data_IF_243488539581
#
_entry.id   IF_243488539581
#
_cell.length_a   1.000
_cell.length_b   1.000
_cell.length_c   1.000
_cell.angle_alpha   90.00
_cell.angle_beta   90.00
_cell.angle_gamma   90.00
#
_symmetry.space_group_name_H-M   'P 1'
#
loop_
_entity.id
_entity.type
_entity.pdbx_description
1 polymer ?
#
# COMPACT_ATOMS: atom_id res chain seq x y z
N UNK A 1 -14.20 16.33 -16.34
CA UNK A 1 -13.06 16.00 -15.71
C UNK A 1 -12.04 15.42 -16.42
N UNK A 2 -11.13 15.15 -15.77
CA UNK A 2 -9.85 14.88 -16.76
C UNK A 2 -9.12 13.47 -16.78
N UNK A 3 -8.82 12.57 -17.03
CA UNK A 3 -7.65 11.19 -16.55
C UNK A 3 -6.48 11.86 -16.34
N UNK A 4 -6.59 10.83 -15.26
CA UNK A 4 -5.01 10.83 -14.43
C UNK A 4 -4.31 9.49 -14.53
N UNK A 5 -3.13 9.63 -14.38
CA UNK A 5 -2.30 8.76 -14.39
C UNK A 5 -0.61 9.02 -13.57
N UNK A 6 -0.01 8.00 -13.45
CA UNK A 6 1.49 8.49 -12.29
C UNK A 6 2.16 9.27 -13.55
N UNK A 7 1.77 9.42 -14.85
CA UNK A 7 2.77 10.30 -15.48
C UNK A 7 2.13 11.86 -15.55
N UNK A 8 1.02 12.03 -15.29
CA UNK A 8 0.28 13.39 -14.45
C UNK A 8 0.19 13.57 -13.05
N UNK A 9 0.47 13.07 -12.42
CA UNK A 9 0.49 12.83 -10.55
C UNK A 9 1.82 13.19 -10.74
N UNK A 10 1.90 14.20 -9.42
CA UNK A 10 3.15 14.17 -8.06
C UNK A 10 3.49 12.95 -7.50
N UNK A 11 4.51 12.61 -7.67
CA UNK A 11 5.26 11.67 -7.29
C UNK A 11 5.32 11.88 -5.68
N UNK A 12 5.54 10.84 -4.59
CA UNK A 12 6.14 11.05 -3.24
C UNK A 12 7.05 9.79 -2.94
N UNK A 13 8.22 10.24 -2.24
CA UNK A 13 8.78 8.96 -1.77
C UNK A 13 8.53 8.44 -0.78
N UNK A 14 8.89 6.97 -0.22
CA UNK A 14 8.44 6.70 0.90
C UNK A 14 8.82 5.17 0.84
N UNK A 15 9.52 4.64 2.56
CA UNK A 15 10.47 3.85 2.39
C UNK A 15 11.75 3.92 1.96
N UNK A 16 12.16 2.95 1.29
CA UNK A 16 13.89 2.85 0.97
C UNK A 16 13.66 2.76 -0.12
N UNK A 17 13.53 3.88 -1.49
CA UNK A 17 13.19 3.86 -2.98
C UNK A 17 11.80 3.11 -3.76
N UNK A 18 10.98 3.86 -2.62
CA UNK A 18 9.71 2.92 -3.30
C UNK A 18 8.93 4.26 -3.32
N UNK A 19 8.10 4.40 -4.22
CA UNK A 19 7.50 5.83 -4.54
C UNK A 19 5.98 5.65 -4.86
N UNK A 20 5.29 6.95 -4.67
CA UNK A 20 3.58 6.69 -4.85
C UNK A 20 3.05 7.99 -5.64
N UNK A 21 1.60 7.52 -6.05
CA UNK A 21 1.12 8.75 -6.75
C UNK A 21 -0.05 8.66 -6.47
N UNK A 22 -0.26 9.28 -5.89
CA UNK A 22 -1.93 9.98 -5.47
C UNK A 22 -2.97 10.10 -6.86
N UNK A 23 -3.84 8.39 -7.01
CA UNK A 23 -4.60 9.16 -8.06
C UNK A 23 -5.57 9.66 -7.99
N UNK A 24 -6.42 9.45 -6.59
CA UNK A 24 -7.73 9.89 -5.81
C UNK A 24 -7.20 10.70 -4.44
N UNK A 25 -7.39 11.98 -4.74
CA UNK A 25 -6.74 12.39 -2.86
C UNK A 25 -8.42 12.70 -2.11
N UNK A 26 -9.06 12.18 -1.85
CA UNK A 26 -10.27 12.72 -0.78
C UNK A 26 -10.30 12.06 0.39
N UNK A 27 -11.10 12.94 1.27
CA UNK A 27 -11.65 12.42 2.69
C UNK A 27 -11.82 11.59 2.74
N UNK A 28 -13.17 11.06 1.91
CA UNK A 28 -13.57 9.98 1.75
C UNK A 28 -13.27 8.80 0.57
N UNK A 29 -11.84 8.82 -0.03
CA UNK A 29 -11.25 7.84 -0.84
C UNK A 29 -10.08 8.09 -1.34
N UNK A 30 -8.98 7.36 -0.80
CA UNK A 30 -7.51 7.66 -1.46
C UNK A 30 -7.05 6.59 -2.22
N UNK A 31 -6.96 6.75 -3.66
CA UNK A 31 -5.95 5.70 -4.11
C UNK A 31 -4.47 6.13 -4.76
N UNK A 32 -3.94 5.11 -4.60
CA UNK A 32 -2.55 5.57 -4.91
C UNK A 32 -2.05 4.58 -5.49
N UNK A 33 -1.25 4.71 -6.64
CA UNK A 33 -0.33 3.57 -7.28
C UNK A 33 0.87 3.94 -7.00
N UNK A 34 1.56 2.54 -6.54
CA UNK A 34 2.99 2.49 -5.70
C UNK A 34 3.67 1.47 -6.41
N UNK A 35 5.07 2.07 -6.16
CA UNK A 35 5.85 1.15 -6.76
C UNK A 35 6.90 0.67 -5.46
N UNK A 36 8.01 -0.20 -5.11
CA UNK A 36 8.60 -0.36 -3.74
C UNK A 36 9.46 -1.33 -4.37
N UNK A 37 10.55 -1.03 -4.00
CA UNK A 37 11.81 -1.57 -4.07
C UNK A 37 11.98 -2.81 -4.02
N UNK A 38 13.01 -4.03 -4.37
CA UNK A 38 13.30 -5.14 -4.02
C UNK A 38 14.05 -4.72 -2.78
N UNK A 39 13.86 -6.32 -1.61
CA UNK A 39 14.38 -6.28 -0.76
C UNK A 39 13.60 -5.03 0.74
N UNK A 40 12.32 -4.90 0.27
CA UNK A 40 12.17 -4.33 1.48
C UNK A 40 10.55 -4.24 1.65
N UNK A 41 10.05 -3.69 2.90
CA UNK A 41 9.11 -3.41 3.63
C UNK A 41 8.64 -2.42 4.52
N UNK A 42 7.44 -2.26 4.52
CA UNK A 42 6.36 -1.29 5.20
C UNK A 42 7.29 -1.77 6.42
N UNK A 43 6.55 -0.76 7.51
CA UNK A 43 6.86 -0.76 9.07
C UNK A 43 5.36 -1.64 9.28
N UNK A 44 5.12 -1.97 10.15
CA UNK A 44 3.85 -2.73 10.75
C UNK A 44 2.45 -1.75 11.03
N UNK A 45 1.68 -1.66 10.72
CA UNK A 45 0.43 -0.88 11.17
C UNK A 45 -0.77 -1.01 10.87
N UNK A 46 -1.92 -0.34 11.45
CA UNK A 46 -3.21 -0.62 11.04
C UNK A 46 -3.92 0.81 10.71
N UNK A 47 -4.87 0.63 10.20
CA UNK A 47 -5.68 1.90 10.17
C UNK A 47 -7.29 1.61 10.51
N UNK A 48 -7.42 2.80 11.82
CA UNK A 48 -8.89 2.24 12.70
C UNK A 48 -10.17 2.39 11.48
N UNK A 49 -10.48 3.34 10.65
CA UNK A 49 -11.17 3.79 9.99
C UNK A 49 -11.51 3.51 8.55
N UNK A 50 -10.42 3.30 8.24
CA UNK A 50 -9.97 2.74 6.70
C UNK A 50 -10.24 1.51 6.58
N UNK A 51 -10.97 1.34 5.31
CA UNK A 51 -10.91 -0.30 5.22
C UNK A 51 -10.39 -0.01 3.47
N UNK A 52 -9.08 -1.07 3.00
CA UNK A 52 -8.18 -0.79 2.18
C UNK A 52 -8.38 -1.86 1.43
N UNK A 53 -8.11 -1.98 -0.15
CA UNK A 53 -7.87 -2.73 -1.43
C UNK A 53 -6.50 -2.73 -1.40
N UNK A 54 -5.51 -3.60 -1.65
CA UNK A 54 -4.27 -3.61 -2.30
C UNK A 54 -4.58 -4.45 -3.90
N UNK A 55 -4.25 -4.11 -4.98
CA UNK A 55 -4.36 -4.87 -5.96
C UNK A 55 -3.08 -4.84 -6.70
N UNK A 56 -2.27 -5.62 -7.33
CA UNK A 56 -1.27 -6.35 -7.41
C UNK A 56 -1.47 -6.18 -9.07
N UNK A 57 -0.32 -4.86 -9.86
CA UNK A 57 -0.63 -4.44 -10.96
C UNK A 57 0.61 -5.55 -11.89
N UNK A 58 1.83 -5.01 -10.99
CA UNK A 58 3.30 -6.05 -11.49
C UNK A 58 3.77 -6.40 -10.62
N UNK A 59 4.24 -8.10 -10.96
CA UNK A 59 5.39 -8.90 -9.98
C UNK A 59 4.73 -9.65 -8.60
N UNK A 60 5.63 -10.08 -7.77
CA UNK A 60 4.62 -10.63 -6.24
C UNK A 60 5.05 -9.70 -5.20
N UNK A 61 3.90 -9.35 -4.52
CA UNK A 61 3.91 -9.10 -3.31
C UNK A 61 3.99 -9.88 -2.07
N UNK A 62 4.19 -9.38 -0.90
CA UNK A 62 4.35 -10.18 -0.01
C UNK A 62 2.97 -9.26 1.17
N UNK A 63 1.90 -10.28 1.42
CA UNK A 63 1.57 -9.72 2.84
C UNK A 63 1.48 -10.19 4.21
N UNK A 64 2.13 -9.37 4.70
CA UNK A 64 2.33 -9.88 6.24
C UNK A 64 1.27 -9.36 6.91
N UNK A 65 0.38 -9.98 7.60
CA UNK A 65 -1.05 -9.70 8.34
C UNK A 65 -0.87 -10.91 9.12
N UNK A 66 -1.72 -10.45 10.63
CA UNK A 66 -2.31 -11.36 11.33
C UNK A 66 -1.39 -12.52 12.00
N UNK A 67 0.33 -12.22 11.76
CA UNK A 67 1.02 -13.53 11.77
C UNK A 67 0.84 -14.26 10.56
N UNK A 68 0.44 -14.15 9.73
CA UNK A 68 0.34 -14.76 8.17
C UNK A 68 1.46 -14.08 7.63
N UNK A 69 1.84 -14.94 6.19
CA UNK A 69 2.42 -14.08 5.12
C UNK A 69 1.50 -14.63 4.22
N UNK A 70 0.84 -13.58 3.18
CA UNK A 70 0.32 -13.74 1.38
C UNK A 70 0.49 -13.95 1.02
N UNK A 71 0.66 -14.27 -0.24
CA UNK A 71 1.63 -14.09 -1.57
C UNK A 71 0.42 -13.78 -2.99
N UNK A 72 0.85 -12.22 -2.77
CA UNK A 72 0.18 -11.75 -3.86
C UNK A 72 1.09 -11.59 -5.14
N UNK A 73 0.13 -12.40 -6.15
CA UNK A 73 0.53 -12.43 -7.80
C UNK A 73 -0.08 -10.89 -7.85
N UNK A 74 0.27 -10.80 -9.36
CA UNK A 74 -0.09 -10.09 -10.54
C UNK A 74 -1.97 -10.69 -10.61
N UNK A 75 -2.66 -9.05 -10.37
CA UNK A 75 -3.91 -9.53 -10.85
C UNK A 75 -4.74 -10.09 -9.60
N UNK A 76 -4.00 -10.19 -8.64
CA UNK A 76 -4.79 -10.79 -7.08
C UNK A 76 -5.02 -9.35 -6.18
N UNK A 77 -5.96 -9.17 -5.86
CA UNK A 77 -6.55 -8.38 -4.94
C UNK A 77 -6.44 -8.90 -3.36
N UNK A 78 -6.36 -8.12 -2.12
CA UNK A 78 -6.58 -8.25 -0.92
C UNK A 78 -7.02 -7.07 -0.20
N UNK A 79 -8.38 -7.65 0.57
CA UNK A 79 -8.85 -6.36 1.56
C UNK A 79 -8.51 -6.45 2.84
N UNK A 80 -8.23 -5.58 3.26
CA UNK A 80 -8.19 -5.35 4.49
C UNK A 80 -8.55 -4.43 5.32
N UNK A 81 -9.45 -4.83 6.31
CA UNK A 81 -10.37 -4.72 7.20
C UNK A 81 -9.86 -3.60 8.21
N UNK A 82 -10.89 -2.95 8.72
CA UNK A 82 -9.89 -1.46 9.26
C UNK A 82 -9.65 -2.00 11.06
N UNK A 83 -8.49 -1.70 11.56
CA UNK A 83 -8.07 -2.51 12.63
C UNK A 83 -6.87 -3.44 12.53
N UNK A 84 -6.53 -4.15 11.31
CA UNK A 84 -6.31 -5.55 10.95
C UNK A 84 -4.64 -4.88 10.63
N UNK A 85 -3.42 -5.46 11.97
CA UNK A 85 -2.25 -5.25 11.83
C UNK A 85 -1.44 -5.76 10.81
N UNK A 86 -0.56 -5.05 9.41
CA UNK A 86 -0.33 -5.68 8.21
C UNK A 86 0.73 -4.59 7.59
N UNK A 87 1.94 -5.34 6.86
CA UNK A 87 2.47 -4.70 6.61
C UNK A 87 2.71 -5.55 5.00
N UNK A 88 2.99 -5.09 3.46
CA UNK A 88 3.18 -5.01 2.63
C UNK A 88 5.02 -5.23 2.71
N UNK A 89 5.85 -6.66 2.32
CA UNK A 89 6.60 -6.68 1.65
C UNK A 89 7.36 -6.72 0.13
N UNK A 90 8.58 -6.67 -0.01
CA UNK A 90 8.84 -6.97 -2.07
C UNK A 90 10.26 -8.05 -1.37
N UNK A 91 9.76 -9.15 -1.34
CA UNK A 91 11.07 -9.95 -0.91
C UNK A 91 11.47 -10.74 -2.37
N UNK A 92 11.19 -10.33 -3.49
CA UNK A 92 11.85 -10.22 -4.78
C UNK A 92 12.85 -9.61 -5.15
N UNK A 93 13.60 -9.68 -5.99
CA UNK A 93 14.54 -9.00 -6.77
C UNK A 93 14.20 -8.38 -7.97
N UNK A 94 13.03 -8.02 -8.02
CA UNK A 94 12.56 -7.23 -8.97
C UNK A 94 11.74 -5.95 -8.21
N UNK A 95 11.57 -4.73 -8.63
CA UNK A 95 10.39 -3.85 -8.15
C UNK A 95 9.22 -4.48 -8.34
N UNK A 96 8.25 -4.39 -7.55
CA UNK A 96 6.42 -4.36 -7.88
C UNK A 96 5.82 -3.17 -7.70
N UNK A 97 4.51 -2.80 -8.57
CA UNK A 97 3.69 -2.08 -8.73
C UNK A 97 2.24 -2.88 -7.99
N UNK A 98 1.58 -1.63 -7.21
CA UNK A 98 0.46 -1.99 -6.72
C UNK A 98 -0.83 -0.90 -6.41
N UNK A 99 -1.95 -0.97 -7.08
CA UNK A 99 -2.81 0.07 -6.46
C UNK A 99 -3.20 -0.12 -4.92
N UNK A 100 -3.04 1.00 -3.67
CA UNK A 100 -3.34 0.98 -2.69
C UNK A 100 -5.09 1.69 -2.50
N UNK A 101 -6.40 0.90 -2.67
CA UNK A 101 -7.45 2.08 -2.18
C UNK A 101 -8.23 2.04 -0.94
N UNK A 102 -8.28 2.87 -0.78
CA UNK A 102 -8.53 3.39 1.19
C UNK A 102 -10.01 4.25 1.32
N UNK A 103 -10.58 3.63 1.93
CA UNK A 103 -11.72 4.28 2.42
C UNK A 103 -12.76 4.41 3.56
N UNK A 104 -12.68 5.32 4.55
CA UNK A 104 -12.13 6.99 4.06
C UNK A 104 -10.72 6.73 3.72
N UNK A 105 -10.29 7.91 3.59
CA UNK A 105 -8.71 8.03 3.29
C UNK A 105 -7.86 7.83 4.86
N UNK A 106 -7.00 7.91 4.76
CA UNK A 106 -5.71 6.60 5.64
C UNK A 106 -4.94 8.09 6.11
N UNK A 107 -5.11 8.92 5.97
CA UNK A 107 -4.21 10.18 5.88
C UNK A 107 -4.93 10.39 7.13
N UNK A 108 -3.95 10.85 8.23
CA UNK A 108 -4.14 10.98 9.84
C UNK A 108 -4.50 9.59 10.14
N UNK A 109 -4.72 8.21 9.80
CA UNK A 109 -5.40 6.92 10.45
C UNK A 109 -4.18 6.05 10.53
N UNK A 110 -3.30 6.17 10.79
CA UNK A 110 -1.78 5.13 10.15
C UNK A 110 -1.34 5.15 12.01
N UNK A 111 -1.37 3.82 12.37
CA UNK A 111 -0.72 3.31 13.34
C UNK A 111 -0.08 2.98 13.88
N UNK A 112 1.06 2.86 13.54
CA UNK A 112 2.62 1.67 13.74
C UNK A 112 2.70 0.68 14.97
N UNK A 113 2.90 -0.13 14.90
CA UNK A 113 2.97 -1.02 15.70
C UNK A 113 4.27 -1.68 15.82
N UNK A 114 5.01 -1.89 17.23
CA UNK A 114 5.81 -2.98 17.49
C UNK A 114 7.40 -2.01 17.66
N UNK A 115 6.37 -0.29 17.62
CA UNK A 115 7.66 0.54 17.81
C UNK A 115 7.99 0.61 19.31
N UNK A 116 9.62 0.48 19.18
CA UNK A 116 10.29 -0.06 20.56
C UNK A 116 10.47 1.51 21.08
N UNK A 117 9.93 1.67 22.47
CA UNK A 117 10.35 3.01 22.79
C UNK A 117 11.44 2.70 24.00
#
# INVERSE_FOLDING_TARGET
>A
MQPVSRSTQTAYKWGEGSVGWPLVDTDGLLVVEETMAPDSSEKRHHHKKATQCFYILEDTALMKIDGQNIVLVQGMALHIQPGTDHAIANESSNQIRFLVISAPSTRSDRHEIGVKE
#
